data_IF_775169892912
#
_entry.id   IF_775169892912
#
_cell.length_a   1.000
_cell.length_b   1.000
_cell.length_c   1.000
_cell.angle_alpha   90.00
_cell.angle_beta   90.00
_cell.angle_gamma   90.00
#
_symmetry.space_group_name_H-M   'P 1'
#
loop_
_entity.id
_entity.type
_entity.pdbx_description
1 polymer ?
#
# COMPACT_ATOMS: atom_id res chain seq x y z
N UNK A 1 -3.12 -13.00 -6.84
CA UNK A 1 -2.77 -12.79 -7.64
C UNK A 1 -3.26 -13.65 -8.81
N UNK A 2 -3.34 -15.08 -8.77
CA UNK A 2 -3.88 -15.70 -9.76
C UNK A 2 -5.68 -15.62 -9.53
N UNK A 3 -6.31 -15.71 -8.78
CA UNK A 3 -7.41 -15.62 -8.64
C UNK A 3 -8.20 -14.51 -9.41
N UNK A 4 -6.98 -13.70 -9.43
CA UNK A 4 -7.86 -12.54 -9.96
C UNK A 4 -7.27 -11.87 -11.70
N UNK A 5 -6.26 -13.14 -11.94
CA UNK A 5 -5.90 -13.68 -13.05
C UNK A 5 -4.68 -12.56 -13.35
N UNK A 6 -4.25 -11.66 -12.28
CA UNK A 6 -3.19 -10.27 -12.51
C UNK A 6 -1.84 -11.04 -12.25
N UNK A 7 -1.33 -10.06 -13.29
CA UNK A 7 0.45 -10.39 -13.47
C UNK A 7 1.43 -9.40 -12.27
N UNK A 8 1.73 -9.86 -11.41
CA UNK A 8 2.24 -8.88 -10.68
C UNK A 8 3.96 -8.00 -10.97
N UNK A 9 3.43 -6.75 -10.56
CA UNK A 9 5.05 -6.08 -11.06
C UNK A 9 5.66 -5.74 -9.96
N UNK A 10 6.84 -5.67 -10.25
CA UNK A 10 7.35 -4.93 -8.68
C UNK A 10 7.60 -3.58 -8.65
N UNK A 11 7.25 -3.15 -7.72
CA UNK A 11 7.66 -1.59 -7.69
C UNK A 11 8.61 -1.11 -6.68
N UNK A 12 9.49 -0.12 -6.28
CA UNK A 12 10.34 0.24 -5.41
C UNK A 12 9.51 0.42 -3.88
N UNK A 13 8.06 0.83 -3.91
CA UNK A 13 7.69 0.92 -2.92
C UNK A 13 5.87 1.16 -2.68
N UNK A 14 5.43 0.94 -2.14
CA UNK A 14 3.85 0.05 -2.11
C UNK A 14 2.83 1.77 -2.35
N UNK A 15 3.71 2.96 -2.01
CA UNK A 15 2.91 4.00 -2.21
C UNK A 15 3.20 4.93 -3.21
N UNK A 16 4.37 4.58 -3.84
CA UNK A 16 4.86 4.78 -5.52
C UNK A 16 3.88 3.94 -6.67
N UNK A 17 3.55 2.90 -5.99
CA UNK A 17 3.01 1.87 -6.42
C UNK A 17 1.72 2.67 -7.28
N UNK A 18 0.71 3.42 -6.00
CA UNK A 18 -0.48 3.83 -5.93
C UNK A 18 -0.37 5.19 -6.80
N UNK A 19 0.93 5.61 -7.21
CA UNK A 19 1.17 7.09 -7.58
C UNK A 19 1.52 6.97 -8.98
N UNK A 20 2.08 5.73 -9.46
CA UNK A 20 2.13 5.17 -10.96
C UNK A 20 0.74 4.52 -11.84
N UNK A 21 0.11 3.58 -11.18
CA UNK A 21 -1.39 3.36 -11.39
C UNK A 21 -2.11 4.66 -11.85
N UNK A 22 -2.10 5.80 -10.58
CA UNK A 22 -3.12 6.79 -11.25
C UNK A 22 -2.39 7.98 -11.96
N UNK A 23 -1.07 7.86 -12.17
CA UNK A 23 -0.65 8.92 -13.39
C UNK A 23 -0.79 8.30 -14.86
N UNK A 24 -0.83 6.81 -14.73
CA UNK A 24 -0.56 5.85 -15.60
C UNK A 24 -2.56 6.14 -16.48
N UNK A 25 -3.23 6.04 -15.29
CA UNK A 25 -4.88 6.25 -15.66
C UNK A 25 -5.34 5.09 -16.43
N UNK A 26 -4.08 4.18 -16.40
CA UNK A 26 -5.25 3.00 -17.16
C UNK A 26 -5.91 1.68 -16.12
N UNK A 27 -7.24 1.61 -16.70
CA UNK A 27 -8.39 1.21 -15.93
C UNK A 27 -7.60 -0.88 -15.22
N UNK A 28 -6.82 -1.28 -16.35
CA UNK A 28 -6.37 -2.80 -16.19
C UNK A 28 -4.88 -3.08 -15.18
N UNK A 29 -4.56 -2.03 -14.73
CA UNK A 29 -4.02 -1.58 -13.78
C UNK A 29 -4.03 -1.36 -11.96
N UNK A 30 -3.69 -2.24 -11.17
CA UNK A 30 -3.80 -1.92 -10.08
C UNK A 30 -2.93 -1.73 -8.91
N UNK A 31 -3.11 -1.26 -7.80
CA UNK A 31 -2.20 -1.51 -6.98
C UNK A 31 -2.30 -1.93 -5.27
N UNK A 32 -1.52 -2.38 -4.63
CA UNK A 32 -1.15 -2.82 -3.56
C UNK A 32 -0.78 -1.94 -2.66
N UNK A 33 -1.64 -1.61 -1.85
CA UNK A 33 -1.13 -0.14 -0.62
C UNK A 33 -1.78 -0.55 0.56
N UNK A 34 -1.33 -0.03 1.80
CA UNK A 34 -2.00 0.83 2.58
C UNK A 34 -2.95 1.33 2.90
N UNK A 35 -4.47 1.35 3.29
CA UNK A 35 -5.59 2.52 3.12
C UNK A 35 -5.17 3.65 3.77
N UNK A 36 -3.70 3.88 4.27
CA UNK A 36 -3.97 5.15 4.18
C UNK A 36 -3.34 6.05 3.19
N UNK A 37 -2.68 5.26 2.15
CA UNK A 37 -2.79 5.88 0.62
C UNK A 37 -3.39 6.12 -0.14
N UNK A 38 -5.59 5.77 0.08
CA UNK A 38 -6.48 6.61 -0.28
C UNK A 38 -6.31 7.89 -0.06
N UNK A 39 -5.95 8.05 1.37
CA UNK A 39 -6.48 9.87 1.66
C UNK A 39 -5.12 10.55 0.81
N UNK A 40 -3.68 10.24 0.72
CA UNK A 40 -2.89 10.26 -0.02
C UNK A 40 -2.85 10.76 -1.08
N UNK A 41 -3.70 9.79 -2.15
CA UNK A 41 -3.68 9.92 -3.38
C UNK A 41 -5.23 10.08 -3.67
N UNK A 42 -6.12 10.32 -3.02
CA UNK A 42 -7.66 10.10 -3.50
C UNK A 42 -7.83 9.04 -4.13
N UNK A 43 -7.39 7.85 -4.21
CA UNK A 43 -8.06 6.81 -5.10
C UNK A 43 -8.69 5.56 -4.15
N UNK A 44 -9.54 5.03 -5.16
CA UNK A 44 -10.76 4.18 -4.71
C UNK A 44 -10.03 2.69 -4.34
N UNK A 45 -10.86 2.42 -3.28
CA UNK A 45 -10.18 0.99 -2.87
C UNK A 45 -11.14 -0.13 -3.76
N UNK A 46 -10.92 -0.88 -4.35
CA UNK A 46 -11.50 -2.08 -5.16
C UNK A 46 -12.00 -3.24 -4.27
N UNK A 47 -10.85 -3.90 -3.43
CA UNK A 47 -10.37 -4.64 -2.78
C UNK A 47 -10.02 -4.52 -0.97
N UNK A 48 -10.38 -5.11 -0.03
CA UNK A 48 -9.91 -4.97 1.47
C UNK A 48 -9.31 -6.04 1.59
N UNK A 49 -8.53 -6.40 2.49
CA UNK A 49 -8.16 -7.38 3.40
C UNK A 49 -7.52 -8.04 2.63
N UNK A 50 -6.67 -7.97 1.03
CA UNK A 50 -6.07 -9.57 0.60
C UNK A 50 -4.66 -10.08 0.82
N UNK A 51 -4.41 -9.58 2.37
CA UNK A 51 -3.00 -10.07 2.68
C UNK A 51 -3.68 -11.73 2.99
N UNK A 52 -2.19 -12.87 2.57
CA UNK A 52 -1.92 -14.15 3.04
C UNK A 52 -2.47 -14.60 4.12
N UNK A 53 -1.95 -13.58 5.22
CA UNK A 53 -1.60 -13.81 6.70
C UNK A 53 -2.55 -12.54 7.18
N UNK A 54 -3.34 -12.69 8.10
CA UNK A 54 -4.02 -12.01 8.69
C UNK A 54 -3.45 -11.47 9.61
N UNK A 55 -2.26 -11.70 10.76
CA UNK A 55 -1.79 -12.00 11.43
C UNK A 55 -0.15 -10.94 11.26
N UNK A 56 0.05 -10.60 9.67
CA UNK A 56 0.76 -10.18 9.70
C UNK A 56 1.33 -8.00 10.35
N UNK A 57 1.95 -8.56 11.62
CA UNK A 57 2.01 -6.82 12.47
C UNK A 57 3.32 -6.77 12.29
N UNK A 58 4.00 -5.03 12.41
CA UNK A 58 5.04 -4.46 12.65
C UNK A 58 5.01 -3.91 13.88
N UNK A 59 5.86 -4.27 14.62
CA UNK A 59 6.74 -3.49 15.97
C UNK A 59 7.44 -2.46 15.60
N UNK A 60 6.93 -0.81 16.55
CA UNK A 60 8.00 -0.12 15.84
C UNK A 60 8.15 0.23 17.46
N UNK A 61 9.24 0.83 17.34
CA UNK A 61 10.07 1.69 18.10
C UNK A 61 10.00 3.34 18.33
N UNK A 62 9.23 4.10 19.03
CA UNK A 62 9.42 5.60 19.73
C UNK A 62 10.28 5.91 19.95
N UNK A 63 11.55 6.98 19.54
CA UNK A 63 12.42 6.92 20.07
C UNK A 63 12.45 8.45 20.55
N UNK A 64 12.69 9.01 21.85
CA UNK A 64 12.70 10.66 21.82
C UNK A 64 14.00 10.93 22.11
N UNK A 65 14.16 12.45 22.46
CA UNK A 65 15.70 12.90 23.12
C UNK A 65 15.02 12.82 24.67
N UNK A 66 15.97 12.67 24.97
CA UNK A 66 15.77 12.41 26.60
C UNK A 66 15.73 14.04 27.42
N UNK A 67 14.40 14.17 28.09
CA UNK A 67 14.43 15.45 28.86
C UNK A 67 14.65 15.51 30.16
N UNK A 68 16.21 16.52 29.79
CA UNK A 68 16.77 16.84 31.21
C UNK A 68 16.49 18.08 31.54
N UNK A 69 15.44 17.88 32.67
CA UNK A 69 15.62 19.13 33.73
C UNK A 69 16.69 20.00 34.15
#
# INVERSE_FOLDING_TARGET
MEKYNLEPVSTYDTTGAVEIVKKNGNIEEVAIASRLATKIYDIEIIVEDIQKNPYNITSFFVITRKITH
#
